data_IF_819658963585
#
_entry.id   IF_819658963585
#
_cell.length_a   1.000
_cell.length_b   1.000
_cell.length_c   1.000
_cell.angle_alpha   90.00
_cell.angle_beta   90.00
_cell.angle_gamma   90.00
#
_symmetry.space_group_name_H-M   'P 1'
#
loop_
_entity.id
_entity.type
_entity.pdbx_description
1 polymer ?
#
# COMPACT_ATOMS: atom_id res chain seq x y z
N UNK A 1 -32.72 9.37 -46.10
CA UNK A 1 -33.68 10.06 -45.31
C UNK A 1 -33.82 10.21 -44.16
N UNK A 2 -33.57 11.46 -43.41
CA UNK A 2 -33.59 11.67 -42.16
C UNK A 2 -34.94 12.25 -42.05
N UNK A 3 -36.19 11.67 -41.55
CA UNK A 3 -37.44 12.71 -41.59
C UNK A 3 -38.66 11.45 -40.59
N UNK A 4 -38.41 9.97 -40.25
CA UNK A 4 -39.01 9.44 -39.51
C UNK A 4 -38.17 9.88 -38.06
N UNK A 5 -37.86 10.68 -37.48
CA UNK A 5 -37.17 10.80 -36.23
C UNK A 5 -38.01 11.77 -35.75
N UNK A 6 -38.23 12.28 -36.24
CA UNK A 6 -39.08 13.93 -35.47
C UNK A 6 -40.81 13.94 -35.44
N UNK A 7 -41.29 12.81 -35.15
CA UNK A 7 -42.45 12.40 -34.80
C UNK A 7 -43.18 11.91 -33.39
N UNK A 8 -42.25 11.99 -32.64
CA UNK A 8 -42.17 11.52 -31.14
C UNK A 8 -42.29 12.59 -29.98
N UNK A 9 -42.52 14.29 -30.35
CA UNK A 9 -41.85 14.52 -29.56
C UNK A 9 -43.22 15.35 -28.80
N UNK A 10 -44.15 15.14 -29.50
CA UNK A 10 -45.51 16.06 -29.34
C UNK A 10 -46.78 15.18 -28.78
N UNK A 11 -46.56 14.32 -28.08
CA UNK A 11 -47.51 13.41 -27.37
C UNK A 11 -47.70 14.48 -25.42
N UNK A 12 -49.29 14.51 -25.16
CA UNK A 12 -49.72 15.33 -24.21
C UNK A 12 -48.49 14.40 -22.93
N UNK A 13 -48.19 15.24 -22.03
CA UNK A 13 -47.57 15.17 -20.70
C UNK A 13 -48.75 14.71 -19.84
N UNK A 14 -48.60 13.39 -19.30
CA UNK A 14 -49.69 13.52 -18.31
C UNK A 14 -49.35 14.22 -17.03
N UNK A 15 -50.17 15.62 -16.22
CA UNK A 15 -50.68 15.68 -14.96
C UNK A 15 -50.48 15.08 -14.30
N UNK A 16 -49.20 14.69 -13.52
CA UNK A 16 -49.37 14.34 -12.72
C UNK A 16 -49.52 14.91 -11.51
N UNK A 17 -50.67 14.75 -10.73
CA UNK A 17 -51.01 15.58 -9.42
C UNK A 17 -50.12 15.45 -8.15
N UNK A 18 -49.29 16.93 -8.28
CA UNK A 18 -48.69 17.10 -7.17
C UNK A 18 -49.28 17.21 -5.83
N UNK A 19 -49.81 15.50 -5.77
CA UNK A 19 -49.84 15.17 -4.17
C UNK A 19 -48.67 15.40 -3.10
N UNK A 20 -49.22 16.54 -2.36
CA UNK A 20 -48.03 16.37 -1.32
C UNK A 20 -47.69 15.15 -0.76
N UNK A 21 -46.77 14.95 -0.98
CA UNK A 21 -45.97 13.56 0.24
C UNK A 21 -45.86 14.03 1.73
N UNK A 22 -46.58 12.85 2.55
CA UNK A 22 -46.96 13.56 4.01
C UNK A 22 -45.12 13.33 4.34
N UNK A 23 -44.75 14.01 5.78
CA UNK A 23 -43.44 13.92 5.62
C UNK A 23 -43.35 12.95 6.46
N UNK A 24 -41.98 11.97 6.00
CA UNK A 24 -41.29 10.68 6.58
C UNK A 24 -41.36 10.86 8.00
N UNK A 25 -41.77 9.50 9.10
CA UNK A 25 -41.49 9.64 10.52
C UNK A 25 -40.07 9.83 10.57
N UNK A 26 -39.27 10.69 11.07
CA UNK A 26 -37.64 10.81 11.79
C UNK A 26 -38.37 10.01 13.13
N UNK A 27 -37.69 8.57 13.07
CA UNK A 27 -37.71 8.28 14.56
C UNK A 27 -36.07 7.28 14.31
N UNK A 28 -35.35 8.01 14.55
CA UNK A 28 -35.00 7.79 16.12
C UNK A 28 -33.94 6.80 16.76
N UNK A 29 -32.69 6.43 16.95
CA UNK A 29 -31.73 5.44 17.64
C UNK A 29 -31.39 4.78 15.98
N UNK A 30 -30.48 5.91 15.28
CA UNK A 30 -29.56 5.34 14.80
C UNK A 30 -28.89 3.68 15.52
N UNK A 31 -28.98 2.88 14.23
CA UNK A 31 -27.69 1.66 14.70
C UNK A 31 -26.06 3.01 14.26
N UNK A 32 -26.08 3.55 15.11
CA UNK A 32 -24.24 4.28 15.74
C UNK A 32 -23.69 3.41 14.40
N UNK A 33 -23.31 3.62 13.18
CA UNK A 33 -22.08 3.28 12.34
C UNK A 33 -21.15 3.68 13.74
N UNK A 34 -20.40 2.25 14.19
CA UNK A 34 -19.65 2.30 14.88
C UNK A 34 -17.76 3.08 14.24
N UNK A 35 -16.85 3.28 15.05
CA UNK A 35 -15.68 3.66 14.51
C UNK A 35 -15.41 2.79 13.66
N UNK A 36 -15.06 2.34 12.17
CA UNK A 36 -14.62 1.42 11.86
C UNK A 36 -13.37 1.55 11.64
N UNK A 37 -12.40 2.58 12.21
CA UNK A 37 -10.73 2.63 12.36
C UNK A 37 -10.53 3.64 13.22
N UNK A 38 -9.32 3.40 13.90
CA UNK A 38 -8.90 4.29 14.66
C UNK A 38 -7.31 4.13 14.89
N UNK A 39 -6.62 4.93 15.20
CA UNK A 39 -5.36 4.72 15.32
C UNK A 39 -4.70 5.46 17.13
N UNK A 40 -5.79 5.50 17.58
CA UNK A 40 -5.39 5.94 18.90
C UNK A 40 -4.64 5.66 19.94
N UNK A 41 -4.41 4.16 20.14
CA UNK A 41 -3.71 3.69 20.80
C UNK A 41 -2.09 2.74 20.24
N UNK A 42 -2.18 3.27 19.04
CA UNK A 42 -1.05 2.35 18.05
C UNK A 42 0.25 2.93 18.66
N UNK A 43 0.00 3.72 18.94
CA UNK A 43 1.51 4.51 19.03
C UNK A 43 1.85 4.28 20.31
N UNK A 44 1.21 4.48 21.51
CA UNK A 44 1.16 3.67 23.10
C UNK A 44 2.00 2.44 23.03
N UNK A 45 1.42 1.93 22.07
CA UNK A 45 1.59 0.04 22.41
C UNK A 45 2.84 -0.20 21.83
N UNK A 46 3.35 0.89 20.53
CA UNK A 46 4.86 0.43 20.27
C UNK A 46 5.69 1.01 20.52
N UNK A 47 5.60 2.27 21.74
CA UNK A 47 6.21 2.80 22.41
C UNK A 47 6.56 2.01 23.86
N UNK A 48 5.62 1.11 24.20
CA UNK A 48 5.93 0.34 25.47
C UNK A 48 7.30 -0.81 24.84
N UNK A 49 7.15 -1.22 23.83
CA UNK A 49 8.79 -2.14 23.78
C UNK A 49 9.34 -1.77 23.00
N UNK A 50 9.37 -0.09 22.65
CA UNK A 50 10.37 0.67 22.13
C UNK A 50 10.39 0.52 21.05
N UNK A 51 10.72 1.51 19.80
CA UNK A 51 10.62 1.18 18.52
C UNK A 51 12.36 0.57 17.93
N UNK A 52 12.91 -0.08 17.76
CA UNK A 52 13.75 -1.05 18.39
C UNK A 52 14.20 -0.77 16.81
N UNK A 53 15.45 -0.18 16.53
CA UNK A 53 16.20 0.09 14.87
C UNK A 53 16.78 -1.45 14.23
N UNK A 54 16.57 -1.59 12.99
CA UNK A 54 17.42 -2.84 12.37
C UNK A 54 18.76 -3.27 13.21
N UNK A 55 19.22 -3.78 13.60
CA UNK A 55 20.50 -4.58 14.04
C UNK A 55 21.40 -4.43 13.46
N UNK A 56 22.76 -3.74 13.35
CA UNK A 56 23.72 -3.73 12.20
C UNK A 56 24.69 -4.67 12.37
N UNK A 57 25.06 -5.80 11.36
CA UNK A 57 26.15 -6.48 11.73
C UNK A 57 27.01 -6.04 11.04
N UNK A 58 28.31 -6.37 11.43
CA UNK A 58 29.48 -6.39 10.64
C UNK A 58 29.69 -6.86 9.23
N UNK A 59 29.11 -7.81 8.60
CA UNK A 59 28.29 -8.36 7.37
C UNK A 59 27.06 -7.86 7.15
N UNK A 60 26.26 -7.00 6.08
CA UNK A 60 25.00 -7.22 5.86
C UNK A 60 24.93 -7.71 4.98
N UNK A 61 23.46 -8.39 4.63
CA UNK A 61 23.11 -9.17 3.49
C UNK A 61 23.40 -8.84 1.77
N UNK A 62 24.17 -9.41 1.59
CA UNK A 62 24.42 -8.84 -0.17
C UNK A 62 23.44 -9.54 -1.35
N UNK A 63 22.24 -10.01 -0.58
CA UNK A 63 20.93 -10.21 -1.61
C UNK A 63 20.24 -9.37 -2.04
N UNK A 64 19.92 -9.11 -3.36
CA UNK A 64 19.89 -8.21 -4.24
C UNK A 64 20.83 -7.56 -5.05
N UNK A 65 21.98 -7.57 -4.74
CA UNK A 65 23.40 -6.96 -5.06
C UNK A 65 23.36 -7.25 -6.63
N UNK A 66 24.37 -6.50 -7.30
CA UNK A 66 24.17 -6.90 -8.69
C UNK A 66 25.08 -8.35 -8.89
N UNK A 67 24.63 -9.53 -9.72
CA UNK A 67 25.44 -10.70 -9.80
C UNK A 67 26.85 -10.31 -10.53
N UNK A 68 27.34 -9.44 -11.24
CA UNK A 68 28.22 -9.13 -12.04
C UNK A 68 29.31 -8.42 -11.00
N UNK A 69 28.66 -7.78 -10.16
CA UNK A 69 30.18 -7.79 -9.10
C UNK A 69 29.97 -8.96 -7.75
N UNK A 70 28.79 -9.47 -7.66
CA UNK A 70 29.12 -10.56 -6.75
C UNK A 70 30.28 -11.65 -7.42
N UNK A 71 29.70 -11.98 -8.61
CA UNK A 71 30.91 -12.40 -9.20
C UNK A 71 32.53 -12.20 -9.14
N UNK A 72 32.47 -11.09 -9.74
CA UNK A 72 33.81 -9.92 -9.37
C UNK A 72 34.52 -10.55 -8.02
N UNK A 73 33.44 -9.99 -6.91
CA UNK A 73 33.97 -10.01 -5.85
C UNK A 73 34.23 -11.28 -4.92
N UNK A 74 33.74 -12.63 -5.86
CA UNK A 74 34.10 -14.01 -5.24
C UNK A 74 35.25 -14.63 -6.20
N UNK A 75 35.66 -14.18 -7.37
CA UNK A 75 36.79 -14.37 -7.82
C UNK A 75 38.15 -13.45 -6.76
N UNK A 76 37.70 -12.15 -7.00
CA UNK A 76 38.81 -11.52 -6.01
C UNK A 76 39.54 -11.93 -4.77
N UNK A 77 38.35 -12.80 -3.73
CA UNK A 77 38.69 -13.12 -2.53
C UNK A 77 39.08 -13.92 -2.55
N UNK A 78 39.32 -15.30 -3.65
CA UNK A 78 39.73 -16.62 -4.30
C UNK A 78 41.21 -16.56 -4.38
N UNK A 79 41.58 -15.44 -5.02
CA UNK A 79 42.93 -15.09 -5.37
C UNK A 79 43.53 -14.27 -4.48
N UNK A 80 43.36 -13.27 -3.42
CA UNK A 80 43.20 -12.42 -2.34
C UNK A 80 43.61 -13.56 -1.12
N UNK A 81 43.27 -15.12 -0.82
CA UNK A 81 43.25 -15.84 0.02
C UNK A 81 44.63 -15.91 -0.40
N UNK A 82 44.90 -16.87 -1.38
CA UNK A 82 46.78 -17.89 -1.86
C UNK A 82 47.61 -16.66 -1.49
N UNK A 83 47.01 -15.40 -1.90
CA UNK A 83 48.21 -14.28 -1.52
C UNK A 83 48.66 -13.64 -0.72
N UNK A 84 47.58 -14.14 0.29
CA UNK A 84 48.26 -13.66 2.33
C UNK A 84 48.22 -14.50 2.72
N UNK A 85 48.43 -16.07 2.26
CA UNK A 85 49.32 -16.97 2.93
C UNK A 85 50.87 -16.98 2.31
N UNK A 86 50.64 -16.75 1.36
CA UNK A 86 52.01 -16.79 1.00
C UNK A 86 53.00 -14.99 1.45
N UNK A 87 52.12 -13.99 1.73
CA UNK A 87 52.82 -12.98 2.33
C UNK A 87 52.81 -13.19 3.86
N UNK A 88 52.52 -14.48 4.52
CA UNK A 88 52.17 -14.56 6.05
C UNK A 88 53.09 -15.86 6.22
N UNK A 89 53.44 -16.72 4.81
CA UNK A 89 54.94 -17.26 5.39
C UNK A 89 56.58 -16.90 4.95
N UNK A 90 56.21 -15.28 4.31
CA UNK A 90 57.54 -14.59 4.20
C UNK A 90 57.76 -13.61 5.41
N UNK A 91 57.00 -13.73 6.39
CA UNK A 91 57.34 -13.11 7.65
C UNK A 91 58.02 -14.14 8.69
#
# INVERSE_FOLDING_TARGET
HPTTYLNLINGPHPVYECTPQPPLPRKSNCFSFSKNHTTHNQFDKAHINDIKKPRRHRHTSTKGMNPKFLRNQRYARKHNKKNREIASEEE
#
